data_IF_217277835347
#
_entry.id   IF_217277835347
#
_cell.length_a   1.000
_cell.length_b   1.000
_cell.length_c   1.000
_cell.angle_alpha   90.00
_cell.angle_beta   90.00
_cell.angle_gamma   90.00
#
_symmetry.space_group_name_H-M   'P 1'
#
loop_
_entity.id
_entity.type
_entity.pdbx_description
1 polymer ?
#
# COMPACT_ATOMS: atom_id res chain seq x y z
N UNK A 1 -11.30 -4.23 4.84
CA UNK A 1 -10.37 -3.33 3.76
C UNK A 1 -11.57 -2.18 3.46
N UNK A 2 -11.12 -1.39 2.98
CA UNK A 2 -12.18 0.21 2.88
C UNK A 2 -12.96 -0.59 1.72
N UNK A 3 -14.50 -0.24 1.68
CA UNK A 3 -15.38 -0.53 0.76
C UNK A 3 -15.77 0.89 -0.48
N UNK A 4 -16.21 0.61 -1.15
CA UNK A 4 -16.44 2.18 -1.96
C UNK A 4 -15.14 2.01 -2.75
N UNK A 5 -13.77 1.89 -2.81
CA UNK A 5 -12.58 2.02 -3.44
C UNK A 5 -11.82 0.78 -3.98
N UNK A 6 -12.19 0.71 -5.12
CA UNK A 6 -11.95 0.22 -6.01
C UNK A 6 -10.41 -0.14 -6.97
N UNK A 7 -9.50 -0.78 -7.25
CA UNK A 7 -8.29 -0.87 -7.62
C UNK A 7 -8.89 -1.46 -9.43
N UNK A 8 -8.00 -0.42 -10.30
CA UNK A 8 -8.54 -1.10 -11.59
C UNK A 8 -7.01 -1.23 -12.14
N UNK A 9 -6.18 -1.02 -11.75
CA UNK A 9 -4.57 -1.05 -12.37
C UNK A 9 -3.69 -1.18 -11.36
N UNK A 10 -2.73 -1.75 -11.08
CA UNK A 10 -1.17 -1.78 -10.41
C UNK A 10 0.12 -1.40 -11.21
N UNK A 11 0.52 -0.76 -11.69
CA UNK A 11 2.37 -0.62 -11.75
C UNK A 11 2.92 -1.08 -10.37
N UNK A 12 3.69 -2.12 -10.74
CA UNK A 12 5.09 -2.73 -9.79
C UNK A 12 6.27 -2.76 -10.32
N UNK A 13 6.78 -2.10 -9.60
CA UNK A 13 8.84 -2.08 -9.45
C UNK A 13 9.18 -2.31 -8.15
N UNK A 14 9.88 -3.73 -8.01
CA UNK A 14 10.74 -4.53 -6.89
C UNK A 14 12.12 -3.93 -6.93
N UNK A 15 12.70 -3.17 -6.79
CA UNK A 15 14.32 -3.42 -6.84
C UNK A 15 15.31 -3.65 -5.63
N UNK A 16 15.43 -5.22 -5.97
CA UNK A 16 15.95 -5.85 -4.64
C UNK A 16 17.80 -5.93 -4.79
N UNK A 17 17.95 -5.85 -3.20
CA UNK A 17 19.29 -5.55 -2.77
C UNK A 17 19.95 -7.01 -2.24
N UNK A 18 20.57 -7.54 -2.80
CA UNK A 18 21.05 -9.23 -2.40
C UNK A 18 21.95 -9.18 -1.69
N UNK A 19 22.45 -8.08 -1.24
CA UNK A 19 24.22 -8.17 -0.60
C UNK A 19 23.26 -8.19 0.84
N UNK A 20 22.53 -6.97 1.40
CA UNK A 20 21.78 -7.25 2.47
C UNK A 20 20.65 -7.77 2.51
N UNK A 21 20.05 -9.00 1.19
CA UNK A 21 18.83 -9.24 1.58
C UNK A 21 17.59 -8.41 1.68
N UNK A 22 17.33 -7.28 1.16
CA UNK A 22 16.37 -6.16 1.17
C UNK A 22 15.88 -5.90 -0.21
N UNK A 23 14.68 -5.11 0.02
CA UNK A 23 14.07 -4.72 -1.35
C UNK A 23 13.33 -3.55 -0.82
N UNK A 24 12.96 -2.86 -2.09
CA UNK A 24 12.52 -1.57 -1.96
C UNK A 24 11.10 -1.98 -3.21
N UNK A 25 10.02 -1.33 -2.94
CA UNK A 25 8.69 -1.56 -3.98
C UNK A 25 8.16 -0.12 -4.08
N UNK A 26 7.96 -0.48 -4.94
CA UNK A 26 7.15 1.24 -5.36
C UNK A 26 5.64 0.67 -5.87
N UNK A 27 4.36 0.66 -5.73
CA UNK A 27 3.29 0.18 -6.38
C UNK A 27 2.84 1.64 -6.31
N UNK A 28 1.80 1.43 -7.54
CA UNK A 28 1.02 2.95 -7.82
C UNK A 28 -0.29 2.46 -8.22
N UNK A 29 -0.97 2.30 -7.58
CA UNK A 29 -2.79 1.86 -7.63
C UNK A 29 -3.50 3.09 -8.06
N UNK A 30 -4.26 2.56 -9.36
CA UNK A 30 -5.11 3.26 -10.14
C UNK A 30 -6.78 2.69 -9.04
N UNK A 31 -6.82 3.71 -8.26
CA UNK A 31 -8.55 3.44 -7.72
C UNK A 31 -9.75 4.52 -8.39
N UNK A 32 -10.63 3.82 -8.18
CA UNK A 32 -11.84 4.32 -8.27
C UNK A 32 -12.70 4.54 -6.99
N UNK A 33 -12.87 5.68 -6.20
CA UNK A 33 -14.24 5.52 -5.24
C UNK A 33 -15.12 6.15 -5.55
N UNK A 34 -15.74 5.06 -5.25
CA UNK A 34 -17.69 5.21 -5.48
C UNK A 34 -18.44 6.18 -4.59
N UNK A 35 -17.79 6.62 -3.78
CA UNK A 35 -18.14 7.09 -2.36
C UNK A 35 -16.99 8.20 -1.69
N UNK A 36 -17.38 9.20 -1.32
CA UNK A 36 -16.34 10.21 -0.46
C UNK A 36 -15.74 9.35 0.54
N UNK A 37 -14.36 9.32 0.64
CA UNK A 37 -13.43 8.95 1.55
C UNK A 37 -12.08 9.81 1.72
N UNK A 38 -11.78 9.69 2.78
CA UNK A 38 -10.21 9.93 3.70
C UNK A 38 -9.63 9.74 3.90
N UNK A 39 -9.82 8.26 4.05
CA UNK A 39 -9.38 6.73 4.52
C UNK A 39 -9.04 5.80 3.79
N UNK A 40 -8.15 4.98 3.81
CA UNK A 40 -8.27 3.82 2.68
C UNK A 40 -7.40 3.07 3.68
N UNK A 41 -8.15 1.76 3.92
CA UNK A 41 -7.35 0.29 4.70
C UNK A 41 -7.13 -0.45 3.50
N UNK A 42 -5.79 -0.70 3.48
CA UNK A 42 -5.33 -2.11 2.68
C UNK A 42 -4.80 -3.25 3.81
N UNK A 43 -4.48 -4.47 3.08
CA UNK A 43 -3.74 -5.28 3.63
C UNK A 43 -2.35 -5.04 3.21
N UNK A 44 -1.56 -5.33 4.53
CA UNK A 44 -0.11 -5.20 4.90
C UNK A 44 0.49 -5.98 5.52
N UNK A 45 1.47 -6.90 5.30
CA UNK A 45 2.31 -7.36 6.41
C UNK A 45 3.84 -7.78 6.02
N UNK A 46 4.17 -7.78 6.75
CA UNK A 46 5.75 -7.51 7.16
C UNK A 46 6.40 -6.78 5.71
N UNK A 47 5.73 -5.71 5.46
CA UNK A 47 6.68 -4.62 4.85
C UNK A 47 6.70 -3.31 5.96
N UNK A 48 7.63 -2.37 5.91
CA UNK A 48 7.71 -0.77 5.96
C UNK A 48 7.47 -0.10 5.02
N UNK A 49 6.64 0.95 5.38
CA UNK A 49 5.88 1.77 4.49
C UNK A 49 6.45 2.91 4.62
N UNK A 50 7.10 3.84 3.72
CA UNK A 50 8.35 5.00 3.79
C UNK A 50 7.42 6.21 3.46
N UNK A 51 6.66 6.00 2.65
CA UNK A 51 5.98 7.00 1.68
C UNK A 51 4.93 6.94 1.54
N UNK A 52 3.29 7.33 1.07
CA UNK A 52 2.57 7.23 0.52
C UNK A 52 2.50 8.19 -0.49
N UNK A 53 1.54 8.72 -1.43
CA UNK A 53 1.06 9.65 -1.70
C UNK A 53 -0.34 9.63 -2.87
N UNK A 54 -1.37 10.60 -2.56
CA UNK A 54 -2.37 10.23 -3.32
C UNK A 54 -2.89 11.05 -4.34
N UNK A 55 -2.61 11.10 -5.89
CA UNK A 55 -2.79 11.85 -7.00
C UNK A 55 -1.34 12.30 -7.31
N UNK A 56 -0.15 12.07 -6.43
CA UNK A 56 0.94 12.36 -6.47
C UNK A 56 1.63 13.70 -5.54
N UNK A 57 0.39 14.31 -5.11
CA UNK A 57 0.67 15.41 -4.04
C UNK A 57 0.07 15.48 -2.89
N UNK A 58 -0.20 14.48 -2.48
CA UNK A 58 -1.28 14.41 -1.25
C UNK A 58 -0.88 13.46 -0.78
N UNK A 59 0.69 14.24 0.67
CA UNK A 59 0.67 12.66 1.62
C UNK A 59 -0.53 12.34 2.69
N UNK A 60 -0.45 10.95 3.17
CA UNK A 60 -0.87 10.48 3.95
C UNK A 60 -0.34 10.22 5.40
N UNK A 61 -1.07 10.24 6.42
CA UNK A 61 -0.84 9.63 7.93
C UNK A 61 -0.95 8.14 7.79
N UNK A 62 -0.01 7.00 8.23
CA UNK A 62 0.35 5.70 8.45
C UNK A 62 0.10 5.52 9.98
N UNK A 63 -1.42 4.32 10.00
CA UNK A 63 -1.20 3.91 11.11
C UNK A 63 -1.36 2.15 10.66
N UNK A 64 -0.77 1.23 11.29
CA UNK A 64 -0.79 -0.28 11.00
C UNK A 64 -1.36 -0.91 12.43
N UNK A 65 -2.83 -1.64 11.60
CA UNK A 65 -2.78 -3.02 12.85
C UNK A 65 -2.30 -4.42 12.34
N UNK A 66 -0.96 -4.36 13.15
CA UNK A 66 -0.51 -5.63 13.24
C UNK A 66 -1.77 -7.02 13.62
N UNK A 67 -2.53 -7.59 14.13
CA UNK A 67 -3.13 -7.82 14.76
C UNK A 67 -3.96 -8.42 13.15
N UNK A 68 -4.63 -7.58 12.43
CA UNK A 68 -5.51 -7.98 11.36
C UNK A 68 -4.75 -7.68 9.93
N UNK A 69 -3.36 -7.52 10.39
CA UNK A 69 -2.29 -7.25 8.77
C UNK A 69 -2.92 -6.49 8.11
N UNK A 70 -3.25 -5.40 8.56
CA UNK A 70 -3.93 -4.10 8.08
C UNK A 70 -2.99 -2.47 7.44
N UNK A 71 -2.93 -2.49 7.05
CA UNK A 71 -2.61 0.01 7.31
C UNK A 71 -3.93 0.87 6.50
N UNK A 72 -3.85 1.63 7.54
CA UNK A 72 -4.85 2.73 7.31
C UNK A 72 -3.87 3.71 6.99
N UNK A 73 -4.26 4.44 5.81
CA UNK A 73 -3.57 5.16 5.06
C UNK A 73 -4.52 6.54 5.21
N UNK A 74 -4.43 7.82 6.02
CA UNK A 74 -5.47 8.81 6.14
C UNK A 74 -5.06 9.85 5.87
N UNK A 75 -5.87 10.69 4.74
CA UNK A 75 -5.53 12.07 3.47
C UNK A 75 -6.11 12.86 4.45
N UNK A 76 -5.54 14.66 4.36
CA UNK A 76 -5.69 15.64 5.01
C UNK A 76 -7.06 15.78 4.05
N UNK A 77 -7.49 15.08 2.89
CA UNK A 77 -8.85 16.07 1.73
C UNK A 77 -8.99 14.21 1.44
N UNK A 78 -10.90 14.91 1.30
CA UNK A 78 -11.61 13.91 0.73
C UNK A 78 -11.63 13.49 -0.91
N UNK A 79 -11.76 12.77 -1.29
CA UNK A 79 -11.32 12.18 -2.46
C UNK A 79 -12.45 11.17 -3.18
N UNK A 80 -13.04 11.77 -3.96
CA UNK A 80 -14.13 10.51 -5.30
C UNK A 80 -13.70 10.68 -6.43
N UNK A 81 -14.27 9.58 -6.98
CA UNK A 81 -13.73 9.50 -8.18
C UNK A 81 -12.13 8.38 -8.86
N UNK A 82 -12.19 8.52 -10.28
CA UNK A 82 -10.90 7.90 -10.28
C UNK A 82 -9.38 8.98 -9.35
N UNK A 83 -8.88 7.89 -9.01
CA UNK A 83 -7.16 8.42 -8.35
C UNK A 83 -5.94 7.43 -8.62
N UNK A 84 -4.96 8.13 -8.10
CA UNK A 84 -3.79 7.56 -8.07
C UNK A 84 -3.03 7.33 -6.91
N UNK A 85 -3.04 5.78 -6.20
CA UNK A 85 -2.54 5.84 -4.77
C UNK A 85 -0.78 5.14 -5.05
N UNK A 86 0.18 5.82 -4.73
CA UNK A 86 1.41 4.85 -4.72
C UNK A 86 1.74 5.65 -3.54
N UNK A 87 2.63 3.96 -3.20
CA UNK A 87 3.34 3.56 -1.80
C UNK A 87 4.18 3.21 -2.22
N UNK A 88 5.73 4.06 -1.54
CA UNK A 88 6.88 3.33 -1.40
C UNK A 88 6.99 2.59 -0.35
N UNK A 89 7.60 0.98 -0.43
CA UNK A 89 8.04 0.43 0.80
C UNK A 89 9.15 -0.62 0.87
N UNK A 90 9.71 -0.81 1.77
CA UNK A 90 10.96 -1.51 2.23
C UNK A 90 10.38 -3.65 3.17
N UNK A 91 11.38 -3.81 2.25
CA UNK A 91 10.87 -5.48 3.17
C UNK A 91 12.31 -6.03 3.34
N UNK A 92 12.47 -7.43 4.21
CA UNK A 92 13.89 -8.45 4.17
C UNK A 92 13.11 -9.32 3.19
N UNK A 93 14.04 -9.49 2.25
CA UNK A 93 13.76 -10.54 1.40
C UNK A 93 13.86 -12.31 2.37
N UNK A 94 12.96 -12.67 3.06
CA UNK A 94 12.94 -14.36 3.54
C UNK A 94 12.97 -15.21 2.73
N UNK A 95 13.39 -16.32 3.03
CA UNK A 95 13.94 -17.46 2.90
C UNK A 95 12.38 -18.92 3.08
N UNK A 96 11.53 -17.96 3.81
CA UNK A 96 10.34 -18.49 4.01
C UNK A 96 9.47 -19.00 2.92
N UNK A 97 9.06 -20.26 2.93
CA UNK A 97 8.13 -20.87 1.54
C UNK A 97 6.87 -20.62 2.00
N UNK A 98 6.10 -19.03 2.23
CA UNK A 98 5.20 -19.13 2.95
C UNK A 98 3.84 -19.31 2.16
N UNK A 99 4.07 -20.49 1.04
CA UNK A 99 3.03 -21.13 0.90
C UNK A 99 3.03 -22.91 0.87
N UNK A 100 2.48 -22.61 2.37
CA UNK A 100 2.42 -24.22 3.11
C UNK A 100 0.94 -23.93 3.41
N UNK A 101 -0.07 -24.40 3.00
CA UNK A 101 -1.13 -24.61 3.24
C UNK A 101 -0.71 -26.13 3.37
N UNK A 102 -0.99 -26.81 4.83
CA UNK A 102 -2.00 -27.65 5.15
C UNK A 102 -3.14 -27.79 5.67
#
# INVERSE_FOLDING_TARGET
>A
LTPDVYPTHYDLQINQDLENLTFIGIEVIHLVFRSEKSTIKLHSLDINITAVKLNGNVDASISYCKSEQTVSLNFPVTVIGPGTLQITYQGAISDQKTFAHR
#
